data_IF_200661611963
#
_entry.id   IF_200661611963
#
_cell.length_a   1.000
_cell.length_b   1.000
_cell.length_c   1.000
_cell.angle_alpha   90.00
_cell.angle_beta   90.00
_cell.angle_gamma   90.00
#
_symmetry.space_group_name_H-M   'P 1'
#
loop_
_entity.id
_entity.type
_entity.pdbx_description
1 polymer ?
#
# COMPACT_ATOMS: atom_id res chain seq x y z
N UNK A 1 34.56 -7.76 26.83
CA UNK A 1 32.71 -8.41 25.92
C UNK A 1 32.24 -7.01 26.11
N UNK A 2 32.36 -6.18 25.56
CA UNK A 2 31.18 -4.24 25.37
C UNK A 2 30.31 -4.69 25.01
N UNK A 3 29.52 -4.94 25.23
CA UNK A 3 27.98 -5.33 25.15
C UNK A 3 27.13 -3.81 24.13
N UNK A 4 27.26 -3.12 22.92
CA UNK A 4 27.38 -2.23 22.18
C UNK A 4 25.82 -1.94 22.36
N UNK A 5 25.38 -1.29 23.81
CA UNK A 5 23.56 -1.43 23.39
C UNK A 5 23.44 -0.19 21.96
N UNK A 6 22.41 -0.95 21.15
CA UNK A 6 22.18 -0.36 20.24
C UNK A 6 21.02 0.29 21.05
N UNK A 7 21.13 1.90 20.48
CA UNK A 7 19.61 3.04 21.86
C UNK A 7 18.81 1.96 20.48
N UNK A 8 17.68 2.21 21.39
CA UNK A 8 16.29 1.96 21.25
C UNK A 8 16.04 3.10 19.87
N UNK A 9 15.90 2.48 18.67
CA UNK A 9 15.16 3.30 17.46
C UNK A 9 14.06 3.84 17.85
N UNK A 10 14.03 5.23 18.26
CA UNK A 10 12.48 6.05 18.77
C UNK A 10 11.72 5.75 17.53
N UNK A 11 10.18 5.22 17.83
CA UNK A 11 9.43 5.24 16.71
C UNK A 11 9.35 6.63 15.63
N UNK A 12 9.60 6.20 14.00
CA UNK A 12 9.74 7.17 12.99
C UNK A 12 8.07 7.56 13.19
N UNK A 13 7.47 7.35 13.13
CA UNK A 13 6.10 7.79 13.41
C UNK A 13 4.91 6.84 14.39
N UNK A 14 4.25 7.71 14.62
CA UNK A 14 2.78 7.41 15.66
C UNK A 14 1.80 7.72 14.67
N UNK A 15 1.28 5.97 14.90
CA UNK A 15 -0.21 6.05 13.60
C UNK A 15 -0.95 5.61 14.45
N UNK A 16 -2.22 6.73 14.44
CA UNK A 16 -3.72 6.58 15.52
C UNK A 16 -4.64 6.17 14.28
N UNK A 17 -6.07 5.21 14.78
CA UNK A 17 -7.33 4.93 14.22
C UNK A 17 -8.22 5.24 14.83
N UNK A 18 -9.08 6.22 14.71
CA UNK A 18 -10.39 6.38 15.44
C UNK A 18 -11.68 5.89 14.07
N UNK A 19 -13.43 5.87 15.21
CA UNK A 19 -13.70 5.27 14.51
C UNK A 19 -14.70 6.39 13.99
N UNK A 20 -14.95 6.73 13.32
CA UNK A 20 -16.51 7.59 12.61
C UNK A 20 -18.01 7.05 13.32
N UNK A 21 -18.03 8.06 14.46
CA UNK A 21 -19.26 7.87 14.86
C UNK A 21 -20.84 8.00 14.42
N UNK A 22 -20.48 8.00 13.27
CA UNK A 22 -21.55 8.20 12.48
C UNK A 22 -21.70 6.76 11.22
N UNK A 23 -20.61 6.25 10.90
CA UNK A 23 -20.59 5.38 10.05
C UNK A 23 -19.27 4.29 10.30
N UNK A 24 -20.09 3.68 11.60
CA UNK A 24 -18.92 2.37 12.38
C UNK A 24 -18.23 1.59 11.55
N UNK A 25 -18.49 1.45 10.19
CA UNK A 25 -17.40 0.96 9.24
C UNK A 25 -16.31 1.42 8.56
N UNK A 26 -16.46 2.56 9.15
CA UNK A 26 -15.53 3.80 8.43
C UNK A 26 -14.42 4.41 9.53
N UNK A 27 -13.04 4.29 9.09
CA UNK A 27 -12.26 4.74 10.33
C UNK A 27 -11.39 5.53 9.62
N UNK A 28 -10.79 6.38 10.77
CA UNK A 28 -9.90 7.49 10.11
C UNK A 28 -8.69 7.53 11.05
N UNK A 29 -7.87 7.14 9.87
CA UNK A 29 -6.35 6.69 9.89
C UNK A 29 -5.39 7.57 10.28
N UNK A 30 -4.78 8.18 11.06
CA UNK A 30 -3.79 9.47 10.88
C UNK A 30 -2.05 9.06 11.75
N UNK A 31 -1.70 10.24 10.41
CA UNK A 31 -0.09 9.76 10.63
C UNK A 31 0.32 10.94 11.13
N UNK A 32 1.35 10.64 11.86
CA UNK A 32 2.32 11.77 12.49
C UNK A 32 3.68 11.42 12.75
N UNK A 33 4.61 11.92 12.71
CA UNK A 33 6.22 11.73 12.71
C UNK A 33 6.57 11.57 14.45
N UNK A 34 7.30 10.53 14.79
CA UNK A 34 7.65 10.63 16.15
C UNK A 34 6.72 9.64 16.90
N UNK A 35 6.79 9.57 18.34
CA UNK A 35 6.34 8.11 19.01
C UNK A 35 5.12 8.88 19.68
N UNK A 36 4.29 10.09 19.45
CA UNK A 36 2.87 10.69 19.76
C UNK A 36 2.36 11.47 18.99
N UNK A 37 1.24 11.79 19.63
CA UNK A 37 0.11 12.17 18.43
C UNK A 37 0.32 13.66 18.96
N UNK A 38 1.35 13.97 19.63
CA UNK A 38 2.29 16.00 19.05
C UNK A 38 3.08 15.91 18.28
N UNK A 39 3.27 14.82 17.64
CA UNK A 39 3.87 14.42 16.49
C UNK A 39 3.66 15.47 14.88
N UNK A 40 4.72 15.73 14.38
CA UNK A 40 4.53 16.65 12.71
C UNK A 40 3.60 15.65 12.25
N UNK A 41 2.17 16.12 11.58
CA UNK A 41 1.09 15.90 10.78
C UNK A 41 1.90 15.64 9.54
N UNK A 42 1.77 14.30 8.62
CA UNK A 42 1.91 13.64 7.63
C UNK A 42 0.50 13.69 6.50
N UNK A 43 -0.14 12.81 7.28
CA UNK A 43 -1.26 12.98 6.89
C UNK A 43 -2.42 11.98 7.46
N UNK A 44 -3.86 11.65 6.54
CA UNK A 44 -4.70 10.83 7.18
C UNK A 44 -5.47 10.35 6.30
N UNK A 45 -6.17 9.27 6.00
CA UNK A 45 -6.97 8.63 5.54
C UNK A 45 -8.45 7.92 5.95
N UNK A 46 -9.66 7.87 5.35
CA UNK A 46 -10.69 7.32 6.26
C UNK A 46 -11.14 6.54 5.02
N UNK A 47 -11.02 5.68 5.56
CA UNK A 47 -12.22 4.55 4.47
C UNK A 47 -12.45 2.93 5.38
N UNK A 48 -13.77 2.78 4.52
CA UNK A 48 -14.76 2.23 5.53
C UNK A 48 -15.41 1.23 4.47
N UNK A 49 -16.73 0.27 4.83
CA UNK A 49 -17.44 -0.37 4.31
C UNK A 49 -19.22 0.71 3.90
N UNK A 50 -19.09 2.02 3.67
CA UNK A 50 -19.98 2.82 3.49
C UNK A 50 -20.67 3.32 2.17
N UNK A 51 -21.22 4.18 1.89
CA UNK A 51 -22.06 4.79 0.29
C UNK A 51 -20.82 6.15 0.80
N UNK A 52 -20.07 6.99 1.61
CA UNK A 52 -19.10 7.42 1.77
C UNK A 52 -17.99 7.14 1.03
N UNK A 53 -17.31 7.50 -0.42
CA UNK A 53 -16.24 7.58 -0.82
C UNK A 53 -14.57 7.54 0.20
N UNK A 54 -14.20 6.95 -0.28
CA UNK A 54 -12.61 6.64 0.58
C UNK A 54 -11.32 8.05 0.33
N UNK A 55 -11.21 8.66 1.48
CA UNK A 55 -10.50 10.18 1.47
C UNK A 55 -8.88 9.81 1.69
N UNK A 56 -8.15 10.98 1.09
CA UNK A 56 -6.69 10.73 2.07
C UNK A 56 -7.03 11.97 2.15
N UNK A 57 -5.97 12.49 2.81
CA UNK A 57 -5.24 14.31 2.91
C UNK A 57 -4.07 13.73 3.29
N UNK A 58 -3.16 14.82 2.99
CA UNK A 58 -1.64 15.08 2.68
C UNK A 58 -0.89 16.25 2.23
N UNK A 59 0.06 17.27 2.88
CA UNK A 59 0.26 18.43 1.89
C UNK A 59 -0.77 19.27 2.06
N UNK A 60 -1.89 19.12 3.19
CA UNK A 60 -2.90 20.06 3.27
C UNK A 60 -3.78 19.94 1.76
N UNK A 61 -3.63 19.34 1.55
CA UNK A 61 -4.62 18.95 0.52
C UNK A 61 -5.77 17.39 0.32
N UNK A 62 -7.14 17.32 -0.08
CA UNK A 62 -7.48 16.24 0.83
C UNK A 62 -8.11 15.64 -1.35
N UNK A 63 -7.72 14.48 -1.17
CA UNK A 63 -8.17 13.50 -2.70
C UNK A 63 -9.23 12.43 -2.25
N UNK A 64 -9.62 12.16 -3.10
CA UNK A 64 -10.59 10.55 -3.56
C UNK A 64 -9.28 9.57 -3.65
N UNK A 65 -9.60 9.05 -2.46
CA UNK A 65 -8.66 7.48 -2.89
C UNK A 65 -8.14 6.74 -4.00
N UNK A 66 -9.55 6.66 -4.82
CA UNK A 66 -9.23 5.91 -6.33
C UNK A 66 -9.00 6.86 -7.51
N UNK A 67 -8.98 8.24 -6.91
CA UNK A 67 -7.90 9.29 -7.73
C UNK A 67 -6.87 9.17 -7.38
N UNK A 68 -5.90 8.71 -6.26
CA UNK A 68 -4.85 9.00 -6.02
C UNK A 68 -4.04 7.09 -6.20
N UNK A 69 -4.65 6.17 -5.97
CA UNK A 69 -4.69 4.71 -5.58
C UNK A 69 -5.07 4.19 -6.83
N UNK A 70 -4.48 4.07 -8.59
CA UNK A 70 -4.77 3.57 -9.11
C UNK A 70 -4.61 2.10 -9.81
N UNK A 71 -5.27 0.91 -10.41
CA UNK A 71 -4.92 -0.25 -10.31
C UNK A 71 -4.05 0.10 -11.84
N UNK A 72 -3.08 -0.54 -11.70
CA UNK A 72 -1.65 -0.57 -13.30
C UNK A 72 -2.85 -1.30 -14.05
N UNK A 73 -2.41 -1.11 -15.64
CA UNK A 73 -2.93 -1.31 -16.44
C UNK A 73 -2.01 -2.87 -16.28
N UNK A 74 -2.87 -4.13 -16.32
CA UNK A 74 -2.34 -5.58 -16.26
C UNK A 74 -1.50 -5.66 -17.99
N UNK A 75 -0.16 -5.74 -17.84
CA UNK A 75 0.38 -6.43 -19.43
C UNK A 75 0.04 -7.59 -19.72
N UNK A 76 -0.77 -7.84 -20.59
CA UNK A 76 -1.20 -8.95 -21.06
C UNK A 76 -0.22 -9.49 -21.99
N UNK A 77 0.14 -10.22 -21.40
CA UNK A 77 1.13 -11.25 -22.26
C UNK A 77 0.43 -11.95 -23.13
N UNK A 78 -0.20 -11.82 -23.93
CA UNK A 78 -0.63 -11.91 -25.67
C UNK A 78 0.62 -11.45 -26.48
N UNK A 79 1.50 -12.01 -26.52
CA UNK A 79 2.53 -12.22 -28.02
C UNK A 79 1.28 -12.31 -28.62
N UNK A 80 1.79 -12.38 -30.39
CA UNK A 80 0.86 -13.13 -31.31
C UNK A 80 1.24 -14.41 -31.54
N UNK A 81 -0.19 -15.19 -30.71
CA UNK A 81 -0.60 -16.73 -31.18
C UNK A 81 1.06 -17.67 -31.28
N UNK A 82 1.02 -18.73 -30.35
CA UNK A 82 1.18 -19.91 -31.01
C UNK A 82 0.33 -20.47 -30.01
N UNK A 83 -0.27 -21.53 -30.67
CA UNK A 83 -1.42 -22.02 -29.79
C UNK A 83 -0.49 -23.70 -29.46
N UNK A 84 -0.30 -23.91 -28.13
CA UNK A 84 0.09 -25.49 -27.63
C UNK A 84 -0.83 -25.09 -26.37
N UNK A 85 -2.02 -26.32 -26.31
CA UNK A 85 -2.96 -26.13 -25.47
C UNK A 85 -2.27 -27.21 -24.07
N UNK A 86 -1.20 -27.06 -23.55
CA UNK A 86 -1.01 -27.47 -22.23
C UNK A 86 -0.33 -27.13 -21.17
N UNK A 87 -0.89 -27.16 -19.98
CA UNK A 87 -0.80 -26.00 -19.13
C UNK A 87 -0.56 -24.44 -18.88
N UNK A 88 -1.76 -23.89 -18.89
CA UNK A 88 -2.17 -23.16 -18.22
C UNK A 88 -2.13 -22.84 -17.00
N UNK A 89 -0.62 -22.69 -16.38
CA UNK A 89 -0.72 -21.77 -15.23
C UNK A 89 -1.04 -20.41 -15.71
N UNK A 90 -2.12 -20.16 -14.86
CA UNK A 90 -2.29 -19.05 -14.60
C UNK A 90 -1.50 -18.52 -14.43
N UNK A 91 -0.48 -17.54 -14.78
CA UNK A 91 0.60 -16.75 -14.54
C UNK A 91 -0.58 -15.44 -14.24
N UNK A 92 -0.75 -15.33 -12.63
CA UNK A 92 -1.84 -14.02 -12.20
C UNK A 92 -1.13 -12.96 -12.62
N UNK A 93 -2.09 -12.29 -13.65
CA UNK A 93 -1.45 -10.64 -14.19
C UNK A 93 -0.77 -10.28 -13.13
N UNK A 94 0.25 -9.51 -13.19
CA UNK A 94 1.10 -8.86 -12.06
C UNK A 94 0.47 -7.55 -11.49
N UNK A 95 -0.60 -7.27 -10.65
CA UNK A 95 -1.36 -6.81 -10.48
C UNK A 95 -0.50 -5.52 -9.53
N UNK A 96 -1.07 -4.30 -10.10
CA UNK A 96 0.26 -3.35 -9.85
C UNK A 96 -0.99 -2.39 -9.23
N UNK A 97 -0.29 -1.28 -8.49
CA UNK A 97 -0.99 0.00 -8.05
C UNK A 97 -0.02 1.19 -8.04
N UNK A 98 -0.80 2.16 -8.85
CA UNK A 98 0.03 3.20 -8.90
C UNK A 98 -0.06 4.32 -7.75
N UNK A 99 0.27 5.13 -6.73
CA UNK A 99 0.32 6.10 -6.12
C UNK A 99 0.37 7.28 -6.85
N UNK A 100 -0.57 8.14 -7.29
CA UNK A 100 -0.48 9.60 -7.63
C UNK A 100 -0.64 10.26 -7.25
N UNK A 101 0.07 10.78 -5.56
CA UNK A 101 -0.16 12.05 -5.38
C UNK A 101 0.12 13.21 -5.79
N UNK A 102 0.83 13.45 -6.35
CA UNK A 102 1.85 14.32 -7.23
C UNK A 102 1.46 14.62 -8.50
N UNK A 103 1.33 16.14 -8.99
CA UNK A 103 1.17 16.20 -10.74
C UNK A 103 2.48 16.05 -11.19
N UNK A 104 3.92 15.92 -10.01
CA UNK A 104 4.51 15.46 -11.04
C UNK A 104 4.91 13.89 -11.05
N UNK A 105 4.63 13.04 -12.52
CA UNK A 105 4.59 11.84 -12.91
C UNK A 105 5.91 10.84 -12.15
N UNK A 106 7.43 11.88 -11.90
CA UNK A 106 8.52 11.46 -11.41
C UNK A 106 8.54 11.01 -9.91
N UNK A 107 7.37 11.25 -9.51
CA UNK A 107 7.48 11.24 -7.90
C UNK A 107 6.28 10.50 -7.72
N UNK A 108 5.75 9.61 -8.93
CA UNK A 108 4.58 8.71 -8.59
C UNK A 108 5.48 7.10 -8.03
N UNK A 109 4.86 6.10 -7.19
CA UNK A 109 5.16 4.94 -7.01
C UNK A 109 4.44 4.25 -7.49
N UNK A 110 5.04 2.94 -7.51
CA UNK A 110 4.32 1.75 -8.60
C UNK A 110 4.76 0.49 -7.29
N UNK A 111 3.40 -0.20 -7.07
CA UNK A 111 3.61 -0.99 -5.78
C UNK A 111 3.29 -2.13 -7.03
N UNK A 112 3.88 -3.19 -7.06
CA UNK A 112 3.46 -4.54 -7.88
C UNK A 112 3.56 -5.90 -6.52
N UNK A 113 3.24 -6.90 -6.83
CA UNK A 113 2.92 -7.93 -6.67
C UNK A 113 3.76 -9.48 -7.17
N UNK A 114 4.33 -10.24 -6.12
CA UNK A 114 5.08 -11.20 -5.86
C UNK A 114 4.92 -12.23 -5.16
N UNK A 115 3.83 -13.20 -4.97
CA UNK A 115 3.18 -13.46 -4.25
C UNK A 115 2.29 -13.13 -2.94
N UNK A 116 3.33 -13.11 -1.75
CA UNK A 116 3.09 -12.04 -0.49
C UNK A 116 3.04 -10.72 -0.51
N UNK A 117 4.61 -10.88 -0.97
CA UNK A 117 5.19 -9.45 -1.18
C UNK A 117 4.78 -8.67 -2.02
N UNK A 118 4.49 -7.13 -1.41
CA UNK A 118 4.52 -5.76 -2.43
C UNK A 118 5.80 -5.50 -2.86
N UNK A 119 6.40 -4.67 -3.69
CA UNK A 119 7.30 -3.74 -4.03
C UNK A 119 7.33 -2.83 -4.48
N UNK A 120 7.94 -1.63 -4.10
CA UNK A 120 7.79 -0.24 -4.22
C UNK A 120 8.79 0.22 -5.11
N UNK A 121 8.36 0.73 -6.37
CA UNK A 121 9.32 1.31 -6.99
C UNK A 121 8.92 2.68 -7.60
N UNK A 122 9.78 4.02 -8.00
CA UNK A 122 9.93 4.85 -8.56
C UNK A 122 8.96 4.68 -9.44
N UNK A 123 7.89 5.34 -10.35
CA UNK A 123 7.50 5.18 -11.59
C UNK A 123 8.38 5.21 -12.55
N UNK A 124 8.99 4.30 -12.96
CA UNK A 124 9.99 4.55 -14.48
C UNK A 124 9.30 5.10 -15.41
N UNK A 125 10.20 6.82 -16.13
CA UNK A 125 9.51 7.60 -17.04
C UNK A 125 10.36 7.09 -18.68
N UNK A 126 11.10 6.00 -18.53
CA UNK A 126 11.87 5.46 -19.39
C UNK A 126 12.03 3.98 -19.34
N UNK A 127 12.91 3.52 -20.38
CA UNK A 127 13.59 2.54 -20.57
C UNK A 127 14.61 1.61 -19.46
N UNK A 128 14.83 2.48 -18.49
CA UNK A 128 15.51 2.09 -17.44
C UNK A 128 14.57 1.34 -16.27
N UNK A 129 15.44 0.28 -15.61
CA UNK A 129 14.78 -0.14 -14.35
C UNK A 129 15.06 0.94 -13.07
N UNK A 130 13.18 0.76 -12.99
CA UNK A 130 13.53 1.76 -11.58
C UNK A 130 14.14 1.69 -10.37
N UNK A 131 14.19 2.73 -9.61
CA UNK A 131 14.61 1.99 -8.28
C UNK A 131 13.90 1.41 -7.34
N UNK A 132 14.36 0.73 -6.59
CA UNK A 132 13.37 -0.24 -5.75
C UNK A 132 13.08 0.66 -4.23
N UNK A 133 12.42 1.42 -3.91
CA UNK A 133 12.04 2.56 -2.82
C UNK A 133 11.96 1.76 -1.58
N UNK A 134 11.27 0.18 -1.77
CA UNK A 134 10.68 -0.43 -0.20
C UNK A 134 10.29 -1.44 -0.31
N UNK A 135 9.75 -2.69 0.17
CA UNK A 135 9.48 -3.76 0.44
C UNK A 135 8.22 -3.96 1.15
N UNK A 136 7.07 -4.05 1.27
CA UNK A 136 5.77 -4.43 2.30
C UNK A 136 5.75 -6.24 2.50
N UNK A 137 5.43 -6.84 3.28
CA UNK A 137 5.41 -8.53 3.61
C UNK A 137 4.18 -7.55 4.39
N UNK A 138 3.04 -8.35 4.38
CA UNK A 138 1.81 -8.65 4.94
C UNK A 138 1.37 -10.02 5.69
N UNK A 139 1.04 -10.12 7.28
CA UNK A 139 1.02 -11.21 7.99
C UNK A 139 -0.46 -11.64 6.92
N UNK A 140 0.52 -13.28 6.94
CA UNK A 140 -1.42 -14.30 6.06
C UNK A 140 -2.88 -14.23 6.42
N UNK A 141 -3.26 -13.98 5.74
CA UNK A 141 -5.03 -13.82 5.95
C UNK A 141 -5.26 -15.14 6.92
N UNK A 142 -4.77 -16.21 6.75
CA UNK A 142 -4.79 -17.59 7.72
C UNK A 142 -4.38 -17.83 8.68
N UNK A 143 -4.54 -18.24 9.97
CA UNK A 143 -3.45 -18.77 10.94
C UNK A 143 -2.92 -19.80 9.89
N UNK A 144 -1.48 -19.94 11.13
CA UNK A 144 -0.64 -20.80 10.83
C UNK A 144 -1.06 -22.13 11.05
N UNK A 145 -0.56 -23.13 10.45
CA UNK A 145 -1.08 -24.76 10.14
C UNK A 145 -0.53 -25.21 11.89
N UNK A 146 1.08 -24.50 12.09
CA UNK A 146 1.44 -25.23 13.54
C UNK A 146 0.81 -24.41 14.42
N UNK A 147 -0.35 -23.63 14.31
CA UNK A 147 -0.21 -22.24 15.54
C UNK A 147 0.04 -21.70 15.97
N UNK A 148 1.27 -21.38 15.62
CA UNK A 148 2.39 -20.55 15.79
C UNK A 148 1.62 -18.84 14.94
N UNK A 149 2.09 -17.84 16.34
CA UNK A 149 1.43 -16.31 15.56
C UNK A 149 2.60 -16.06 14.31
N UNK A 150 1.33 -15.37 13.54
CA UNK A 150 2.18 -15.02 12.23
C UNK A 150 3.16 -14.19 12.42
N UNK A 151 4.30 -13.85 12.33
CA UNK A 151 4.84 -12.92 11.78
C UNK A 151 4.70 -11.66 11.86
N UNK A 152 5.28 -10.21 12.06
CA UNK A 152 4.39 -9.03 12.14
C UNK A 152 4.90 -8.66 11.01
N UNK A 153 4.02 -7.90 10.32
CA UNK A 153 3.80 -7.19 9.14
C UNK A 153 5.24 -6.05 9.04
N UNK A 154 5.64 -6.07 7.91
CA UNK A 154 6.96 -5.54 7.42
C UNK A 154 6.97 -4.64 7.06
N UNK A 155 6.90 -3.37 6.72
CA UNK A 155 8.07 -2.44 6.01
C UNK A 155 9.24 -1.88 6.40
N UNK A 156 9.52 -2.38 5.12
CA UNK A 156 11.54 -2.32 4.61
C UNK A 156 11.60 -0.92 3.49
N UNK A 157 11.74 -0.14 3.91
CA UNK A 157 12.49 1.21 2.97
C UNK A 157 13.88 1.36 3.24
N UNK A 158 14.46 1.52 1.68
CA UNK A 158 15.50 1.19 0.92
C UNK A 158 16.36 2.75 1.04
N UNK A 159 17.51 2.78 0.73
CA UNK A 159 18.10 4.56 1.27
C UNK A 159 17.46 5.21 0.07
N UNK A 160 17.34 4.86 -1.47
CA UNK A 160 16.85 5.21 -2.36
C UNK A 160 14.93 5.84 -1.65
N UNK A 161 14.95 5.19 -1.05
CA UNK A 161 12.97 5.45 -0.90
C UNK A 161 12.84 6.63 0.73
N UNK A 162 13.71 6.74 1.48
CA UNK A 162 13.75 7.73 2.38
C UNK A 162 13.61 9.28 2.00
N UNK A 163 13.61 9.56 1.24
CA UNK A 163 12.71 10.87 0.86
C UNK A 163 11.87 10.91 0.20
N UNK A 164 10.78 9.93 0.17
CA UNK A 164 9.58 8.95 -0.12
C UNK A 164 8.60 8.79 0.67
N UNK A 165 9.54 8.28 1.96
CA UNK A 165 8.85 7.49 3.33
C UNK A 165 7.69 7.83 3.40
N UNK A 166 6.76 9.68 3.66
CA UNK A 166 5.68 9.13 3.96
C UNK A 166 4.51 8.90 2.70
N UNK A 167 4.74 9.19 1.59
CA UNK A 167 4.13 8.35 0.83
C UNK A 167 4.23 6.87 0.70
N UNK A 168 4.95 6.19 0.70
CA UNK A 168 5.36 5.04 0.89
C UNK A 168 5.08 4.35 2.19
N UNK A 169 4.66 5.16 3.14
CA UNK A 169 4.19 4.58 4.35
C UNK A 169 2.50 4.70 4.35
N UNK A 170 2.07 5.86 4.10
CA UNK A 170 0.53 6.03 3.22
C UNK A 170 0.14 5.22 2.42
N UNK A 171 0.87 5.13 1.40
CA UNK A 171 0.51 3.97 0.23
C UNK A 171 0.36 3.10 0.71
N UNK A 172 1.34 2.36 1.48
CA UNK A 172 1.45 0.70 1.78
C UNK A 172 0.22 0.50 2.91
N UNK A 173 -0.24 1.42 4.12
CA UNK A 173 -1.19 1.43 4.78
C UNK A 173 -2.65 1.33 3.94
N UNK A 174 -2.95 1.98 3.02
CA UNK A 174 -4.06 2.05 2.15
C UNK A 174 -4.35 0.99 1.40
N UNK A 175 -3.16 0.59 0.30
CA UNK A 175 -3.43 -1.08 0.07
C UNK A 175 -3.44 -1.90 0.94
N UNK A 176 -3.24 -1.84 2.14
CA UNK A 176 -3.07 -2.83 3.05
C UNK A 176 -5.22 -2.72 3.58
N UNK A 177 -5.03 -1.59 3.46
CA UNK A 177 -6.49 -1.69 3.83
C UNK A 177 -7.42 -2.25 3.14
N UNK A 178 -7.19 -1.67 1.50
CA UNK A 178 -8.00 -2.44 0.87
C UNK A 178 -8.01 -3.89 -0.10
N UNK A 179 -7.00 -4.16 1.18
CA UNK A 179 -6.64 -5.93 1.21
C UNK A 179 -7.75 -6.82 2.01
N UNK A 180 -7.41 -6.06 2.80
CA UNK A 180 -8.28 -6.52 4.14
C UNK A 180 -9.62 -5.94 4.21
N UNK A 181 -10.35 -5.41 3.85
CA UNK A 181 -11.69 -4.58 3.03
C UNK A 181 -12.51 -5.50 2.21
N UNK A 182 -13.37 -6.45 2.69
CA UNK A 182 -14.26 -6.98 1.92
C UNK A 182 -14.99 -6.05 0.80
N UNK A 183 -14.88 -6.13 -0.83
CA UNK A 183 -15.64 -5.74 -1.66
C UNK A 183 -17.37 -6.09 -1.58
N UNK A 184 -17.37 -4.71 -1.20
CA UNK A 184 -19.13 -5.16 -1.53
C UNK A 184 -19.77 -5.16 -2.23
N UNK A 185 -20.93 -6.12 -2.39
CA UNK A 185 -22.08 -6.90 -3.78
C UNK A 185 -22.00 -5.72 -4.00
N UNK A 186 -22.65 -4.34 -4.14
CA UNK A 186 -23.22 -3.40 -5.20
C UNK A 186 -21.71 -3.01 -5.49
N UNK A 187 -20.47 -3.02 -5.84
CA UNK A 187 -19.69 -2.66 -6.47
C UNK A 187 -19.44 -3.52 -7.71
N UNK A 188 -19.80 -4.41 -7.80
CA UNK A 188 -19.94 -5.77 -9.12
C UNK A 188 -21.15 -5.02 -10.04
N UNK A 189 -22.25 -4.19 -9.29
CA UNK A 189 -23.00 -3.55 -9.84
C UNK A 189 -22.75 -2.34 -10.99
N UNK A 190 -21.85 -1.56 -10.80
CA UNK A 190 -21.02 -0.95 -11.18
C UNK A 190 -20.13 -0.76 -12.32
N UNK A 191 -19.94 -2.22 -12.68
CA UNK A 191 -18.94 -3.22 -14.01
C UNK A 191 -19.59 -3.69 -14.44
N UNK A 192 -21.11 -3.43 -14.57
CA UNK A 192 -21.42 -3.94 -16.41
C UNK A 192 -21.54 -3.02 -17.17
#
# INVERSE_FOLDING_TARGET
MLLIFQPASLPLYHISTHLNCFIPSSYITVIRRGDSEAGQYVGQFEMGISVKRSSIIMDGKEKLTDAVLVKGKEKSNVGPLSATPTSRRLTSGQRTFLWKWHNDEARHLSWSYEGPVKYCHLRSQGGAQPPMLATYTPPPLTPRADGRPAPPTTLKVFPAGQELFDHILVSALIIERKRLTPISANSLMSWS
#
